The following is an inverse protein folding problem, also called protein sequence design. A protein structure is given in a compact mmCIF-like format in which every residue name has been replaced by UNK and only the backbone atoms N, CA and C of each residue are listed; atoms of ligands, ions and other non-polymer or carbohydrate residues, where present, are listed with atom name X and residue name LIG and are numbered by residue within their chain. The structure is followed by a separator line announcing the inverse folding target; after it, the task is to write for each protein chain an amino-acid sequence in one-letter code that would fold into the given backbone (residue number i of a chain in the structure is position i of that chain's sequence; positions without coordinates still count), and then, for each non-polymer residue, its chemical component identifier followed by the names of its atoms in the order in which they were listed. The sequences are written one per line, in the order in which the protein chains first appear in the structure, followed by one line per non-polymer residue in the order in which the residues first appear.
data_IF_274452622672
#
_entry.id   IF_274452622672
#
_cell.length_a   1.000
_cell.length_b   1.000
_cell.length_c   1.000
_cell.angle_alpha   90.00
_cell.angle_beta   90.00
_cell.angle_gamma   90.00
#
_symmetry.space_group_name_H-M   'P 1'
#
loop_
_entity.id
_entity.type
_entity.pdbx_description
1 polymer ?
#
# COMPACT_ATOMS: atom_id res chain seq x y z
N UNK A 1 -19.06 -4.51 16.87
CA UNK A 1 -19.44 -3.76 15.54
C UNK A 1 -18.02 -3.09 14.86
N UNK A 2 -17.31 -2.46 16.02
CA UNK A 2 -16.15 -2.34 15.61
C UNK A 2 -14.76 -2.97 15.26
N UNK A 3 -15.26 -4.46 16.11
CA UNK A 3 -13.92 -5.51 16.19
C UNK A 3 -14.43 -6.54 15.13
N UNK A 4 -15.31 -6.40 14.70
CA UNK A 4 -16.03 -7.12 13.20
C UNK A 4 -15.58 -6.08 12.30
N UNK A 5 -15.58 -5.17 12.31
CA UNK A 5 -14.72 -4.25 11.44
C UNK A 5 -13.58 -3.63 11.25
N UNK A 6 -12.85 -3.95 12.08
CA UNK A 6 -11.55 -4.38 12.68
C UNK A 6 -10.98 -5.54 11.67
N UNK A 7 -11.73 -6.62 12.20
CA UNK A 7 -11.20 -8.07 11.62
C UNK A 7 -11.74 -8.06 10.00
N UNK A 8 -12.56 -7.58 9.24
CA UNK A 8 -12.93 -7.64 8.12
C UNK A 8 -11.90 -6.49 7.42
N UNK A 9 -11.41 -5.23 7.78
CA UNK A 9 -10.54 -4.36 7.65
C UNK A 9 -9.11 -4.97 7.32
N UNK A 10 -9.06 -6.00 8.12
CA UNK A 10 -7.28 -6.25 8.07
C UNK A 10 -7.26 -7.73 7.02
N UNK A 11 -8.31 -8.30 6.70
CA UNK A 11 -8.17 -8.75 5.09
C UNK A 11 -7.79 -8.29 4.22
N UNK A 12 -9.07 -7.19 4.37
CA UNK A 12 -9.04 -6.21 2.89
C UNK A 12 -7.45 -5.66 3.10
N UNK A 13 -6.81 -5.42 3.78
CA UNK A 13 -5.47 -4.47 3.64
C UNK A 13 -4.22 -5.58 3.72
N UNK A 14 -4.75 -7.23 4.22
CA UNK A 14 -3.30 -8.40 3.74
C UNK A 14 -3.74 -8.15 2.51
N UNK A 15 -4.73 -8.74 1.35
CA UNK A 15 -5.33 -9.57 0.02
C UNK A 15 -4.47 -7.94 -0.49
N UNK A 16 -4.89 -6.66 -0.65
CA UNK A 16 -4.12 -5.87 -1.31
C UNK A 16 -2.60 -5.65 -0.93
N UNK A 17 -2.20 -6.28 0.36
CA UNK A 17 -0.53 -6.45 0.41
C UNK A 17 -0.40 -7.33 -0.47
N UNK A 18 -0.41 -8.39 -0.52
CA UNK A 18 -0.23 -9.01 -1.42
C UNK A 18 -0.04 -9.21 -3.28
N UNK A 19 -1.83 -8.59 -3.51
CA UNK A 19 -2.14 -8.25 -5.04
C UNK A 19 -0.58 -7.08 -5.12
N UNK A 20 0.07 -6.12 -4.28
CA UNK A 20 0.62 -5.12 -4.13
C UNK A 20 1.83 -5.75 -4.48
N UNK A 21 2.11 -6.58 -3.32
CA UNK A 21 3.73 -7.52 -3.28
C UNK A 21 3.67 -8.29 -4.99
N UNK A 22 2.86 -8.95 -5.24
CA UNK A 22 2.81 -9.27 -6.67
C UNK A 22 2.97 -8.75 -7.91
N UNK A 23 2.27 -7.02 -7.90
CA UNK A 23 2.53 -6.40 -8.73
C UNK A 23 4.03 -5.85 -8.70
N UNK A 24 4.97 -5.40 -7.68
CA UNK A 24 5.68 -4.75 -7.48
C UNK A 24 6.96 -5.62 -7.93
N UNK A 25 6.92 -6.89 -8.00
CA UNK A 25 7.32 -7.67 -8.31
C UNK A 25 7.47 -7.84 -10.03
N UNK A 26 6.90 -7.50 -10.68
CA UNK A 26 6.64 -7.78 -11.87
C UNK A 26 8.11 -7.44 -12.31
N UNK A 27 8.57 -7.82 -13.31
CA UNK A 27 9.75 -7.78 -14.59
C UNK A 27 8.94 -7.05 -15.48
N UNK A 28 7.80 -6.80 -15.84
CA UNK A 28 7.18 -5.47 -16.75
C UNK A 28 7.47 -4.24 -16.12
N UNK A 29 7.90 -3.48 -16.50
CA UNK A 29 8.00 -1.78 -16.25
C UNK A 29 6.97 -1.32 -15.28
N UNK A 30 5.65 -1.10 -16.65
CA UNK A 30 4.20 -0.75 -16.62
C UNK A 30 4.00 -1.55 -15.46
N UNK A 31 3.64 -3.01 -15.34
CA UNK A 31 3.20 -3.53 -13.92
C UNK A 31 3.51 -3.04 -12.93
N UNK A 32 4.73 -3.22 -12.55
CA UNK A 32 5.76 -3.12 -11.52
C UNK A 32 5.24 -1.21 -11.30
N UNK A 33 5.47 -0.39 -11.84
CA UNK A 33 4.59 0.80 -11.78
C UNK A 33 3.24 1.36 -10.98
N UNK A 34 2.58 -0.10 -11.65
CA UNK A 34 1.15 -0.01 -11.09
C UNK A 34 1.32 -0.50 -10.07
N UNK A 35 1.76 -1.29 -9.21
CA UNK A 35 2.28 -2.11 -8.51
C UNK A 35 2.45 -1.25 -7.38
N UNK A 36 3.57 -0.01 -7.75
CA UNK A 36 3.68 0.92 -6.68
C UNK A 36 2.40 2.33 -6.70
N UNK A 37 2.01 2.30 -7.24
CA UNK A 37 0.69 2.94 -7.14
C UNK A 37 -0.29 2.22 -6.19
N UNK A 38 -1.04 0.85 -6.69
CA UNK A 38 -1.59 -0.04 -5.93
C UNK A 38 -1.17 -0.04 -4.15
N UNK A 39 0.29 -0.37 -3.93
CA UNK A 39 0.91 -0.24 -2.97
C UNK A 39 0.46 1.38 -1.95
N UNK A 40 0.86 2.54 -2.53
CA UNK A 40 0.36 3.46 -2.16
C UNK A 40 -1.13 3.68 -1.47
N UNK A 41 -2.28 3.45 -2.33
CA UNK A 41 -2.96 3.50 -2.26
C UNK A 41 -3.99 2.48 -1.36
N UNK A 42 -3.80 1.24 -1.23
CA UNK A 42 -3.84 -0.03 -0.48
C UNK A 42 -2.92 0.75 1.57
N UNK A 43 -1.77 1.17 1.31
CA UNK A 43 -1.79 1.50 2.83
C UNK A 43 -1.95 2.90 3.16
N UNK A 44 -2.08 3.21 2.08
CA UNK A 44 -3.07 4.62 2.88
C UNK A 44 -4.39 4.54 3.51
N UNK A 45 -5.11 3.42 2.79
CA UNK A 45 -6.30 3.06 2.91
C UNK A 45 -6.54 2.05 4.26
N UNK A 46 -5.13 1.55 4.55
CA UNK A 46 -4.79 1.13 5.74
C UNK A 46 -4.63 2.19 7.10
N UNK A 47 -3.97 2.93 6.61
CA UNK A 47 -3.70 4.20 7.47
C UNK A 47 -5.27 4.44 8.18
N UNK A 48 -6.08 4.71 7.59
CA UNK A 48 -7.50 5.44 7.45
C UNK A 48 -8.30 3.79 7.98
N UNK A 49 -7.96 3.21 7.90
CA UNK A 49 -8.95 2.02 8.57
C UNK A 49 -8.05 2.36 9.81
N UNK A 50 -6.86 1.64 10.53
CA UNK A 50 -6.45 1.92 11.60
C UNK A 50 -6.59 3.16 12.85
N UNK A 51 -6.89 4.03 11.60
CA UNK A 51 -7.22 5.65 12.82
C UNK A 51 -8.54 5.45 13.54
N UNK A 52 -9.51 5.18 12.74
CA UNK A 52 -10.59 4.63 13.17
C UNK A 52 -10.89 3.41 14.36
N UNK A 53 -9.38 3.20 14.74
CA UNK A 53 -9.50 2.06 15.71
C UNK A 53 -8.58 2.43 16.68
N UNK A 54 -7.73 3.46 16.63
CA UNK A 54 -7.20 4.16 18.04
C UNK A 54 -5.78 3.44 17.98
N UNK A 55 -5.40 2.94 16.60
CA UNK A 55 -3.92 2.35 16.32
C UNK A 55 -2.97 3.37 16.25
N UNK A 56 -2.26 4.10 16.55
CA UNK A 56 -1.61 4.95 16.14
C UNK A 56 -0.16 4.52 15.66
N UNK A 57 0.54 3.45 16.38
CA UNK A 57 1.37 2.53 15.58
C UNK A 57 1.37 2.32 14.36
N UNK A 58 0.24 1.60 13.69
CA UNK A 58 -0.01 1.23 12.48
C UNK A 58 -0.72 2.19 11.52
N UNK A 59 -0.90 2.90 11.90
CA UNK A 59 -1.08 4.50 10.99
C UNK A 59 0.36 4.54 10.69
N UNK A 60 1.37 5.26 11.20
CA UNK A 60 2.28 5.78 11.09
C UNK A 60 3.10 4.87 10.47
N UNK A 61 3.20 3.65 10.54
CA UNK A 61 3.73 2.84 9.55
C UNK A 61 2.81 2.40 8.20
N UNK A 62 1.81 2.61 7.83
CA UNK A 62 1.16 2.83 7.02
C UNK A 62 1.36 3.94 5.87
N UNK A 63 1.44 4.94 6.83
CA UNK A 63 1.92 6.26 5.82
C UNK A 63 3.27 6.50 5.38
N UNK A 64 4.33 5.40 6.53
CA UNK A 64 5.95 5.76 5.89
C UNK A 64 5.57 4.65 4.71
N UNK A 65 4.84 3.66 4.76
CA UNK A 65 4.96 2.93 3.68
C UNK A 65 4.62 3.36 2.18
N UNK A 66 3.31 4.38 2.83
CA UNK A 66 2.59 5.75 1.63
C UNK A 66 3.59 5.82 0.40
N UNK A 67 4.01 6.94 1.45
CA UNK A 67 5.67 7.66 1.09
C UNK A 67 6.69 6.86 0.18
N UNK A 68 7.52 5.36 0.78
CA UNK A 68 7.88 4.54 0.02
C UNK A 68 7.57 4.41 -1.53
N UNK A 69 6.22 3.77 -1.29
CA UNK A 69 5.57 3.10 -2.44
C UNK A 69 5.56 4.73 -3.54
N UNK A 70 5.02 5.51 -3.21
CA UNK A 70 5.08 6.70 -4.64
C UNK A 70 6.72 7.33 -4.39
N UNK A 71 7.75 7.34 -3.58
CA UNK A 71 9.00 7.42 -3.76
C UNK A 71 9.21 6.37 -5.02
N UNK A 72 8.89 5.17 -4.73
CA UNK A 72 9.34 3.82 -5.72
C UNK A 72 8.94 4.13 -7.48
N UNK A 73 7.47 4.95 -7.36
CA UNK A 73 7.02 4.81 -8.67
C UNK A 73 8.02 5.72 -8.77
N UNK A 74 8.14 7.15 -8.34
CA UNK A 74 8.68 8.06 -9.07
C UNK A 74 10.04 7.85 -9.60
N UNK A 75 10.65 7.10 -9.06
CA UNK A 75 12.30 6.93 -9.50
C UNK A 75 12.33 6.02 -10.32
N UNK A 76 11.01 4.51 -10.32
CA UNK A 76 10.95 4.12 -11.85
C UNK A 76 10.58 4.70 -12.89
N UNK A 77 9.58 5.13 -12.66
CA UNK A 77 9.06 6.36 -13.47
C UNK A 77 9.86 7.08 -14.68
N UNK A 78 11.22 7.60 -13.81
CA UNK A 78 12.29 8.07 -14.20
C UNK A 78 13.42 6.91 -15.17
N UNK A 79 13.46 6.38 -14.72
CA UNK A 79 14.60 4.84 -15.37
C UNK A 79 13.63 4.18 -16.47
N UNK A 80 12.23 4.22 -16.72
CA UNK A 80 11.85 4.20 -17.82
C UNK A 80 11.81 5.09 -18.95
N UNK A 81 12.24 5.83 -18.90
CA UNK A 81 12.49 7.22 -20.02
C UNK A 81 14.05 7.38 -20.95
N UNK A 82 14.63 7.05 -20.04
CA UNK A 82 16.32 6.83 -20.15
C UNK A 82 16.46 5.50 -21.25
#
# INVERSE_FOLDING_TARGET
MIESFLQYGQWIILVLSILSLALVSSVKHETRLNGYILTGISRFAGAVVFLFVDLPAFVIANLIQTYIAFKGYYNNKKAGKE
#
